data_IF_441432060299
#
_entry.id   IF_441432060299
#
_cell.length_a   1.000
_cell.length_b   1.000
_cell.length_c   1.000
_cell.angle_alpha   90.00
_cell.angle_beta   90.00
_cell.angle_gamma   90.00
#
_symmetry.space_group_name_H-M   'P 1'
#
loop_
_entity.id
_entity.type
_entity.pdbx_description
1 polymer ?
#
# COMPACT_ATOMS: atom_id res chain seq x y z
N UNK A 1 33.96 -27.26 38.55
CA UNK A 1 34.31 -26.51 40.29
C UNK A 1 34.07 -25.52 39.73
N UNK A 2 33.77 -24.67 40.66
CA UNK A 2 33.80 -22.98 40.90
C UNK A 2 32.59 -22.31 40.13
N UNK A 3 31.47 -22.14 40.36
CA UNK A 3 30.17 -20.97 40.10
C UNK A 3 31.21 -19.19 40.97
N UNK A 4 30.75 -18.75 39.94
CA UNK A 4 30.82 -17.19 40.67
C UNK A 4 29.79 -16.59 40.02
N UNK A 5 29.08 -15.98 41.06
CA UNK A 5 27.58 -15.40 41.38
C UNK A 5 28.69 -14.39 41.56
N UNK A 6 27.38 -12.84 40.74
CA UNK A 6 28.13 -11.71 41.15
C UNK A 6 26.22 -11.06 41.80
N UNK A 7 26.33 -10.17 42.20
CA UNK A 7 24.76 -9.95 42.78
C UNK A 7 24.46 -8.75 41.96
N UNK A 8 23.21 -8.52 42.12
CA UNK A 8 22.43 -7.51 41.32
C UNK A 8 22.41 -6.27 42.57
N UNK A 9 22.61 -5.13 41.96
CA UNK A 9 22.31 -3.57 42.41
C UNK A 9 21.46 -2.73 42.06
N UNK A 10 20.63 -2.96 42.98
CA UNK A 10 19.16 -2.45 42.61
C UNK A 10 19.43 -0.76 42.75
N UNK A 11 19.22 -0.33 42.15
CA UNK A 11 19.84 1.15 42.35
C UNK A 11 17.46 1.96 42.17
N UNK A 12 17.84 2.30 42.99
CA UNK A 12 16.22 3.11 42.70
C UNK A 12 16.87 4.61 42.52
N UNK A 13 16.12 5.22 41.74
CA UNK A 13 15.84 6.00 41.18
C UNK A 13 14.54 7.00 42.10
N UNK A 14 15.02 8.12 42.97
CA UNK A 14 14.19 8.99 43.30
C UNK A 14 13.31 9.72 42.08
N UNK A 15 11.58 9.59 42.22
CA UNK A 15 10.90 10.65 41.22
C UNK A 15 10.85 11.74 42.17
N UNK A 16 10.59 13.73 41.89
CA UNK A 16 10.90 14.23 41.91
C UNK A 16 9.26 14.46 42.05
N UNK A 17 8.54 14.80 43.01
CA UNK A 17 7.09 15.14 42.95
C UNK A 17 6.63 16.52 42.30
N UNK A 18 5.77 16.77 41.77
CA UNK A 18 5.42 17.77 40.69
C UNK A 18 4.36 18.85 41.92
N UNK A 19 4.21 20.22 41.95
CA UNK A 19 3.88 21.17 42.64
C UNK A 19 2.35 21.41 42.32
N UNK A 20 1.31 21.68 43.69
CA UNK A 20 -0.16 21.61 43.51
C UNK A 20 -0.42 23.24 43.06
N UNK A 21 -1.50 23.13 42.21
CA UNK A 21 -2.64 24.26 41.83
C UNK A 21 -3.11 24.89 43.58
N UNK A 22 -3.67 25.90 43.13
CA UNK A 22 -4.28 26.91 42.55
C UNK A 22 -4.60 28.12 42.40
N UNK A 23 -5.17 28.87 41.58
CA UNK A 23 -5.88 29.84 41.90
C UNK A 23 -6.95 30.49 40.72
N UNK A 24 -8.37 30.61 41.06
CA UNK A 24 -9.60 31.01 40.78
C UNK A 24 -9.34 32.78 40.36
N UNK A 25 -9.70 33.00 39.17
CA UNK A 25 -10.38 34.22 38.83
C UNK A 25 -11.62 34.15 37.83
N UNK A 26 -12.44 35.21 38.96
CA UNK A 26 -13.97 35.19 38.63
C UNK A 26 -14.45 35.54 36.87
N UNK A 27 -15.73 35.34 36.62
CA UNK A 27 -16.74 35.39 36.11
C UNK A 27 -16.63 37.53 35.64
N UNK A 28 -16.71 37.66 34.42
CA UNK A 28 -17.51 38.43 34.14
C UNK A 28 -18.97 38.48 33.18
N UNK A 29 -19.75 38.56 33.61
CA UNK A 29 -21.21 38.46 32.57
C UNK A 29 -21.30 40.07 32.18
N UNK A 30 -21.07 39.81 30.73
CA UNK A 30 -22.00 41.06 30.13
C UNK A 30 -23.31 40.43 29.09
N UNK A 31 -24.10 41.18 29.47
CA UNK A 31 -25.25 40.46 28.19
C UNK A 31 -25.33 42.40 27.49
N UNK A 32 -25.16 42.02 26.21
CA UNK A 32 -25.79 42.87 25.09
C UNK A 32 -26.86 42.24 24.64
N UNK A 33 -27.75 42.79 24.78
CA UNK A 33 -29.23 42.49 23.84
C UNK A 33 -29.32 43.28 22.95
N UNK A 34 -28.76 43.48 21.29
CA UNK A 34 -29.76 44.15 20.45
C UNK A 34 -30.12 42.98 18.90
N UNK A 35 -31.41 43.02 18.92
CA UNK A 35 -32.32 42.69 18.50
C UNK A 35 -32.57 44.22 17.30
N UNK A 36 -31.91 43.95 16.12
CA UNK A 36 -32.09 44.02 14.76
C UNK A 36 -33.12 43.29 13.60
N UNK A 37 -34.41 43.51 13.88
CA UNK A 37 -34.93 42.89 12.72
C UNK A 37 -34.54 43.55 11.34
N UNK A 38 -33.99 42.59 10.52
CA UNK A 38 -34.26 43.56 8.78
C UNK A 38 -34.23 41.94 8.28
N UNK A 39 -35.51 42.31 8.01
CA UNK A 39 -36.39 41.09 6.66
C UNK A 39 -35.40 41.60 5.70
N UNK A 40 -34.57 41.14 4.85
CA UNK A 40 -34.07 41.87 3.60
C UNK A 40 -34.91 40.25 2.81
N UNK A 41 -35.91 40.04 1.65
CA UNK A 41 -36.14 39.70 0.82
C UNK A 41 -35.80 39.68 -0.39
N UNK A 42 -34.46 39.43 -0.49
CA UNK A 42 -34.51 38.66 -1.97
C UNK A 42 -33.70 37.44 -2.65
N UNK A 43 -35.11 37.30 -3.10
CA UNK A 43 -35.45 35.93 -4.28
C UNK A 43 -34.19 36.58 -5.36
N UNK A 44 -32.65 35.83 -4.68
CA UNK A 44 -31.95 35.74 -5.90
C UNK A 44 -32.38 33.75 -6.44
N UNK A 45 -33.03 33.88 -7.79
CA UNK A 45 -33.33 33.26 -8.49
C UNK A 45 -32.23 32.62 -9.66
N UNK A 46 -30.56 32.56 -8.53
CA UNK A 46 -30.01 31.97 -9.34
C UNK A 46 -30.44 30.11 -9.87
N UNK A 47 -30.65 29.87 -11.19
CA UNK A 47 -30.78 29.39 -11.89
C UNK A 47 -29.55 28.44 -12.61
N UNK A 48 -28.52 28.39 -11.79
CA UNK A 48 -27.00 27.78 -11.90
C UNK A 48 -27.68 26.38 -12.40
N UNK A 49 -27.86 26.00 -13.20
CA UNK A 49 -28.15 24.43 -14.09
C UNK A 49 -26.44 24.18 -14.13
N UNK A 50 -25.87 24.22 -13.45
CA UNK A 50 -24.33 23.03 -13.64
C UNK A 50 -24.89 21.78 -14.15
N UNK A 51 -25.20 21.46 -15.36
CA UNK A 51 -25.05 20.36 -15.46
C UNK A 51 -23.57 19.52 -16.02
N UNK A 52 -23.36 19.55 -14.49
CA UNK A 52 -22.06 18.52 -14.91
C UNK A 52 -22.39 17.21 -15.52
N UNK A 53 -22.96 17.03 -16.25
CA UNK A 53 -22.48 15.72 -16.80
C UNK A 53 -21.26 14.80 -16.66
N UNK A 54 -21.03 15.16 -15.81
CA UNK A 54 -20.12 14.16 -15.13
C UNK A 54 -20.72 12.42 -15.11
N UNK A 55 -20.87 11.78 -16.00
CA UNK A 55 -21.05 10.37 -16.30
C UNK A 55 -20.35 9.83 -15.55
N UNK A 56 -20.28 8.97 -14.17
CA UNK A 56 -19.92 8.34 -13.67
C UNK A 56 -20.07 7.71 -14.64
N UNK A 57 -19.09 7.22 -16.02
CA UNK A 57 -18.10 5.85 -17.00
C UNK A 57 -17.39 5.21 -15.83
N UNK A 58 -16.94 6.21 -15.54
CA UNK A 58 -15.55 5.57 -14.63
C UNK A 58 -15.79 4.48 -13.47
N UNK A 59 -16.97 4.47 -12.43
CA UNK A 59 -17.19 3.56 -11.37
C UNK A 59 -16.92 2.31 -11.98
N UNK A 60 -16.01 1.55 -11.37
CA UNK A 60 -16.16 0.23 -11.19
C UNK A 60 -17.66 -0.22 -10.52
N UNK A 61 -18.09 -0.91 -11.71
CA UNK A 61 -19.28 -2.05 -10.91
C UNK A 61 -19.27 -3.00 -10.29
N UNK A 62 -17.95 -3.61 -10.46
CA UNK A 62 -17.56 -5.04 -9.85
C UNK A 62 -18.24 -4.83 -8.07
N UNK A 63 -18.43 -5.93 -7.55
CA UNK A 63 -18.54 -5.73 -6.35
C UNK A 63 -17.24 -5.88 -5.19
N UNK A 64 -16.36 -6.14 -6.04
CA UNK A 64 -15.14 -5.30 -5.13
C UNK A 64 -14.92 -3.79 -5.55
N UNK A 65 -15.45 -3.27 -6.62
CA UNK A 65 -15.16 -2.22 -7.29
C UNK A 65 -15.07 -0.86 -5.89
N UNK A 66 -16.18 -1.22 -5.05
CA UNK A 66 -15.80 0.06 -3.15
C UNK A 66 -15.02 -0.15 -3.09
N UNK A 67 -13.65 -1.15 -3.09
CA UNK A 67 -12.61 -1.18 -2.64
C UNK A 67 -11.33 -0.51 -3.22
N UNK A 68 -11.61 -0.59 -4.37
CA UNK A 68 -10.65 0.20 -5.31
C UNK A 68 -10.45 1.72 -5.48
N UNK A 69 -9.66 2.05 -5.60
CA UNK A 69 -9.11 3.89 -5.81
C UNK A 69 -8.94 3.73 -7.29
N UNK A 70 -10.06 4.84 -8.00
CA UNK A 70 -9.61 5.32 -9.43
C UNK A 70 -8.34 6.43 -9.38
N UNK A 71 -7.48 5.79 -9.87
CA UNK A 71 -6.43 6.72 -10.94
C UNK A 71 -6.23 7.09 -11.65
N UNK A 72 -5.70 8.58 -12.17
CA UNK A 72 -6.00 8.77 -13.45
C UNK A 72 -4.60 8.71 -14.01
N UNK A 73 -4.70 8.80 -15.42
CA UNK A 73 -3.50 8.17 -16.02
C UNK A 73 -2.53 9.73 -15.94
N UNK A 74 -1.55 9.80 -15.75
CA UNK A 74 -0.19 11.05 -15.74
C UNK A 74 0.86 10.68 -16.05
N UNK A 75 1.90 11.68 -15.98
CA UNK A 75 3.37 11.94 -15.60
C UNK A 75 4.03 11.78 -13.98
N UNK A 76 4.92 11.04 -13.88
CA UNK A 76 5.81 11.40 -12.70
C UNK A 76 7.32 10.96 -12.50
N UNK A 77 8.14 11.33 -11.82
CA UNK A 77 9.56 11.04 -11.86
C UNK A 77 9.09 9.86 -10.71
N UNK A 78 9.92 8.75 -11.14
CA UNK A 78 10.18 7.54 -10.73
C UNK A 78 11.23 7.46 -9.78
N UNK A 79 11.53 6.40 -9.28
CA UNK A 79 13.16 6.78 -8.45
C UNK A 79 12.92 7.48 -7.19
N UNK A 80 14.22 8.06 -7.12
CA UNK A 80 14.51 9.13 -6.66
C UNK A 80 14.12 9.34 -4.85
N UNK A 81 14.82 9.50 -4.05
CA UNK A 81 14.47 9.54 -3.11
C UNK A 81 15.43 9.48 -1.92
N UNK A 82 15.76 9.95 -0.45
CA UNK A 82 16.80 9.65 0.16
C UNK A 82 16.58 9.09 0.92
N UNK A 83 17.33 7.25 0.69
CA UNK A 83 17.01 6.53 1.39
C UNK A 83 17.16 5.10 1.11
N UNK A 84 17.61 5.03 -0.67
CA UNK A 84 17.99 3.56 -0.93
C UNK A 84 19.34 3.24 -0.93
N UNK A 85 20.26 2.42 -0.01
CA UNK A 85 21.52 2.79 0.22
C UNK A 85 22.35 1.79 -0.92
N UNK A 86 21.48 0.72 -1.90
CA UNK A 86 21.98 0.25 -2.98
C UNK A 86 21.49 0.97 -4.32
N UNK A 87 21.43 2.14 -4.24
CA UNK A 87 20.56 2.61 -5.09
C UNK A 87 21.75 3.36 -6.29
N UNK A 88 21.88 2.24 -7.35
CA UNK A 88 22.32 3.38 -8.49
C UNK A 88 21.18 4.06 -9.19
N UNK A 89 19.77 3.89 -8.52
CA UNK A 89 18.31 4.22 -9.22
C UNK A 89 18.40 6.04 -10.09
N UNK A 90 18.62 5.76 -11.11
CA UNK A 90 18.49 7.63 -11.40
C UNK A 90 16.93 7.43 -11.65
N UNK A 91 16.67 9.17 -11.33
CA UNK A 91 15.51 9.37 -11.39
C UNK A 91 14.96 9.67 -12.87
N UNK A 92 13.70 8.86 -13.58
CA UNK A 92 13.35 8.98 -14.65
C UNK A 92 11.92 9.36 -14.86
N UNK A 93 11.24 9.89 -15.73
CA UNK A 93 10.50 10.39 -15.90
C UNK A 93 9.28 9.52 -16.05
N UNK A 94 8.32 8.77 -15.80
CA UNK A 94 7.03 7.54 -16.53
C UNK A 94 5.79 8.50 -16.98
N UNK A 95 5.65 8.24 -17.90
CA UNK A 95 4.02 8.59 -17.97
C UNK A 95 2.95 6.77 -18.23
N UNK A 96 1.87 6.86 -17.34
CA UNK A 96 0.99 5.78 -17.44
C UNK A 96 -0.12 6.27 -18.32
N UNK A 97 -0.40 5.99 -19.82
CA UNK A 97 -1.39 6.44 -20.46
C UNK A 97 -2.52 6.32 -20.33
N UNK A 98 -2.99 5.59 -19.53
CA UNK A 98 -4.62 5.01 -18.81
C UNK A 98 -4.84 5.39 -17.96
N UNK A 99 -6.15 5.36 -17.28
CA UNK A 99 -6.70 4.99 -15.91
C UNK A 99 -6.67 3.92 -15.27
N UNK A 100 -6.46 3.31 -14.13
CA UNK A 100 -6.43 2.08 -13.36
C UNK A 100 -7.43 2.23 -12.13
N UNK A 101 -7.74 0.77 -11.35
CA UNK A 101 -8.08 0.91 -10.15
C UNK A 101 -6.97 0.35 -9.72
N UNK A 102 -6.96 0.32 -8.33
CA UNK A 102 -5.59 -0.01 -7.22
C UNK A 102 -6.59 0.18 -5.66
N UNK A 103 -6.34 -1.08 -5.17
CA UNK A 103 -6.73 -1.75 -3.71
C UNK A 103 -6.49 -0.46 -2.96
N UNK A 104 -7.52 0.11 -2.43
CA UNK A 104 -7.05 0.97 -1.52
C UNK A 104 -6.11 0.98 -0.01
N UNK A 105 -5.92 -0.51 -0.20
CA UNK A 105 -5.29 -1.32 1.15
C UNK A 105 -4.73 -2.71 0.68
N UNK A 106 -3.89 -2.88 1.16
CA UNK A 106 -3.52 -4.73 1.23
C UNK A 106 -4.67 -5.65 0.94
N UNK A 107 -4.53 -6.49 0.27
CA UNK A 107 -5.40 -7.46 0.22
C UNK A 107 -5.46 -8.27 1.76
N UNK A 108 -6.46 -8.13 2.76
CA UNK A 108 -6.67 -9.09 4.09
C UNK A 108 -7.14 -10.22 3.70
N UNK A 109 -7.06 -10.80 5.15
CA UNK A 109 -7.71 -12.38 4.94
C UNK A 109 -8.25 -12.16 5.04
N UNK A 110 -9.66 -11.61 5.26
CA UNK A 110 -10.95 -12.18 5.48
C UNK A 110 -11.25 -12.06 4.15
N UNK A 111 -10.63 -11.26 3.31
CA UNK A 111 -10.83 -11.32 1.66
C UNK A 111 -10.10 -12.33 0.78
N UNK A 112 -8.76 -12.66 1.34
CA UNK A 112 -8.71 -14.33 0.86
C UNK A 112 -9.19 -15.41 1.08
N UNK A 113 -9.79 -15.57 2.67
CA UNK A 113 -10.58 -16.39 2.66
C UNK A 113 -11.69 -16.44 1.62
N UNK A 114 -12.82 -15.48 1.80
CA UNK A 114 -13.67 -15.44 1.41
C UNK A 114 -13.89 -15.68 -0.71
N UNK A 115 -12.89 -15.11 -1.15
CA UNK A 115 -12.87 -14.43 -2.70
C UNK A 115 -12.19 -15.51 -3.08
N UNK A 116 -11.17 -16.50 -2.66
CA UNK A 116 -10.27 -17.26 -2.89
C UNK A 116 -11.48 -18.70 -3.87
N UNK A 117 -12.07 -18.73 -2.58
CA UNK A 117 -12.47 -20.16 -2.13
C UNK A 117 -11.76 -21.36 -1.84
N UNK A 118 -10.77 -20.72 -1.48
CA UNK A 118 -9.32 -21.92 -1.09
C UNK A 118 -9.51 -21.84 0.50
N UNK A 119 -10.35 -22.72 1.28
CA UNK A 119 -10.30 -23.21 2.37
C UNK A 119 -9.18 -24.07 3.09
N UNK A 120 -8.04 -23.76 2.29
CA UNK A 120 -6.83 -24.45 2.57
C UNK A 120 -5.53 -23.52 3.49
N UNK A 121 -5.53 -22.53 2.63
CA UNK A 121 -4.65 -21.78 3.21
C UNK A 121 -4.33 -21.66 4.77
N UNK A 122 -3.88 -22.31 5.17
CA UNK A 122 -3.43 -22.24 6.93
C UNK A 122 -2.39 -21.41 6.91
N UNK A 123 -3.01 -20.21 7.41
CA UNK A 123 -1.95 -19.18 8.06
C UNK A 123 -1.62 -19.94 8.85
N UNK A 124 -0.37 -20.04 9.34
CA UNK A 124 -0.10 -20.29 10.83
C UNK A 124 1.03 -19.13 11.01
N UNK A 125 0.37 -18.21 11.59
CA UNK A 125 1.47 -16.98 11.87
C UNK A 125 1.82 -17.17 13.13
N UNK A 126 3.07 -17.01 12.52
CA UNK A 126 4.52 -16.66 14.19
C UNK A 126 3.77 -15.43 14.58
N UNK A 127 3.73 -14.60 13.77
CA UNK A 127 3.58 -12.88 13.68
C UNK A 127 1.84 -12.64 13.76
N UNK A 128 1.13 -12.66 14.93
CA UNK A 128 0.01 -12.02 14.78
C UNK A 128 -0.36 -10.41 14.16
N UNK A 129 -1.19 -9.90 13.90
CA UNK A 129 -1.20 -8.64 13.35
C UNK A 129 -2.35 -7.90 14.35
N UNK A 130 -2.75 -8.64 15.12
CA UNK A 130 -3.22 -8.15 16.38
C UNK A 130 -3.35 -9.30 17.33
N UNK A 131 -4.04 -8.95 18.53
CA UNK A 131 -4.41 -9.25 19.69
C UNK A 131 -5.67 -10.23 19.91
N UNK A 132 -5.89 -10.19 18.67
CA UNK A 132 -7.11 -11.34 18.24
C UNK A 132 -6.39 -12.62 17.19
N UNK A 133 -7.05 -13.28 17.27
CA UNK A 133 -7.09 -14.40 16.34
C UNK A 133 -7.60 -14.65 15.11
N UNK A 134 -8.81 -13.78 15.43
CA UNK A 134 -9.41 -13.81 14.25
C UNK A 134 -9.84 -12.34 13.26
N UNK A 135 -8.66 -11.63 13.02
CA UNK A 135 -8.84 -10.41 12.62
C UNK A 135 -8.73 -10.42 11.11
N UNK A 136 -10.29 -10.73 10.71
CA UNK A 136 -10.11 -10.38 9.29
C UNK A 136 -9.87 -9.34 8.43
N UNK A 137 -9.58 -8.10 9.41
CA UNK A 137 -8.73 -7.27 8.44
C UNK A 137 -6.95 -6.82 8.49
N UNK A 138 -6.85 -7.81 8.94
CA UNK A 138 -5.40 -8.17 8.94
C UNK A 138 -4.72 -8.38 7.44
N UNK A 139 -3.50 -7.64 7.07
CA UNK A 139 -2.90 -8.33 5.67
C UNK A 139 -3.03 -9.68 5.91
N UNK A 140 -3.71 -10.36 4.41
CA UNK A 140 -2.86 -11.55 4.15
C UNK A 140 -1.24 -11.96 3.30
N UNK A 141 -0.57 -12.28 4.00
CA UNK A 141 0.72 -12.63 4.21
C UNK A 141 1.22 -13.96 3.92
N UNK A 142 2.36 -13.70 3.50
CA UNK A 142 2.83 -14.99 3.46
C UNK A 142 2.59 -16.01 2.50
N UNK A 143 2.44 -15.43 1.23
CA UNK A 143 1.44 -16.00 -0.33
C UNK A 143 2.95 -15.82 -1.20
N UNK A 144 3.15 -16.58 -2.15
CA UNK A 144 3.94 -16.52 -3.15
C UNK A 144 4.00 -15.43 -4.35
N UNK A 145 4.19 -14.96 -4.89
CA UNK A 145 3.85 -14.25 -6.12
C UNK A 145 2.35 -15.62 -7.25
N UNK A 146 3.09 -16.32 -7.11
CA UNK A 146 2.36 -16.90 -8.02
C UNK A 146 0.84 -17.93 -7.29
N UNK A 147 0.63 -17.32 -6.23
CA UNK A 147 -0.41 -17.74 -5.00
C UNK A 147 -1.31 -16.18 -5.25
N UNK A 148 -0.56 -15.04 -5.54
CA UNK A 148 -1.26 -14.21 -5.63
C UNK A 148 -1.50 -13.90 -7.07
N UNK A 149 -0.67 -14.59 -8.44
CA UNK A 149 -1.61 -14.41 -9.51
C UNK A 149 -2.73 -15.67 -9.51
N UNK A 150 -2.73 -16.63 -9.25
CA UNK A 150 -4.15 -17.22 -9.04
C UNK A 150 -5.48 -16.95 -8.03
N UNK A 151 -5.08 -16.34 -7.00
CA UNK A 151 -5.94 -15.36 -6.63
C UNK A 151 -6.82 -14.15 -7.18
N UNK A 152 -6.14 -13.81 -7.75
CA UNK A 152 -6.35 -12.39 -8.98
C UNK A 152 -7.40 -12.73 -10.38
N UNK A 153 -6.73 -14.03 -10.12
CA UNK A 153 -7.59 -15.01 -11.59
C UNK A 153 -9.08 -15.58 -11.37
N UNK A 154 -8.99 -15.97 -9.48
CA UNK A 154 -9.93 -16.92 -9.30
C UNK A 154 -11.51 -15.27 -9.50
N UNK A 155 -10.80 -14.57 -8.48
CA UNK A 155 -11.68 -13.16 -8.16
C UNK A 155 -12.05 -12.42 -9.45
N UNK A 156 -11.07 -12.18 -10.60
CA UNK A 156 -11.59 -12.22 -12.16
C UNK A 156 -12.47 -12.89 -12.51
N UNK A 157 -12.50 -14.03 -12.42
CA UNK A 157 -13.40 -15.15 -12.56
C UNK A 157 -14.79 -14.96 -12.11
N UNK A 158 -14.49 -14.74 -10.66
CA UNK A 158 -16.01 -14.24 -9.81
C UNK A 158 -16.75 -13.41 -10.12
N UNK A 159 -15.93 -12.17 -10.73
CA UNK A 159 -16.62 -11.32 -11.25
C UNK A 159 -16.87 -11.42 -12.77
N UNK A 160 -16.68 -12.21 -13.30
CA UNK A 160 -17.15 -12.55 -14.93
C UNK A 160 -16.21 -11.91 -15.91
N UNK A 161 -15.03 -11.77 -15.29
CA UNK A 161 -13.69 -10.76 -15.90
C UNK A 161 -12.98 -12.02 -16.91
N UNK A 162 -11.87 -11.36 -17.63
CA UNK A 162 -10.81 -12.26 -18.23
C UNK A 162 -9.85 -12.43 -17.38
N UNK A 163 -9.37 -13.52 -17.13
CA UNK A 163 -8.33 -13.55 -15.92
C UNK A 163 -7.07 -13.39 -16.53
N UNK A 164 -5.87 -12.58 -15.92
CA UNK A 164 -4.78 -11.93 -16.65
C UNK A 164 -3.82 -12.85 -16.54
N UNK A 165 -3.66 -13.92 -15.69
CA UNK A 165 -2.47 -15.09 -15.61
C UNK A 165 -2.84 -16.28 -16.16
N UNK A 166 -1.72 -16.87 -17.01
CA UNK A 166 -2.05 -18.41 -17.71
C UNK A 166 -2.41 -19.40 -16.07
N UNK A 167 -3.44 -20.39 -16.15
CA UNK A 167 -3.55 -21.13 -15.20
C UNK A 167 -3.10 -22.25 -15.95
N UNK A 168 -1.71 -22.63 -16.35
CA UNK A 168 -1.15 -24.38 -16.49
C UNK A 168 -0.88 -25.45 -15.42
N UNK A 169 -1.18 -24.88 -14.09
CA UNK A 169 -1.03 -25.46 -13.51
C UNK A 169 0.85 -25.90 -12.83
N UNK A 170 1.62 -25.44 -13.59
CA UNK A 170 3.05 -25.54 -13.25
C UNK A 170 3.78 -24.61 -13.30
N UNK A 171 3.32 -23.29 -14.23
CA UNK A 171 3.88 -22.05 -14.70
C UNK A 171 2.69 -21.14 -14.78
N UNK A 172 2.56 -20.10 -13.79
CA UNK A 172 1.86 -19.00 -14.21
C UNK A 172 2.42 -17.89 -14.81
N UNK A 173 2.49 -18.32 -16.52
CA UNK A 173 3.43 -16.99 -17.04
C UNK A 173 1.80 -15.87 -17.29
N UNK A 174 2.07 -14.77 -16.84
CA UNK A 174 1.34 -14.05 -17.24
C UNK A 174 0.88 -13.75 -18.67
N UNK A 175 -0.03 -14.17 -18.91
CA UNK A 175 -0.73 -13.66 -20.78
C UNK A 175 -0.34 -12.44 -21.16
N UNK A 176 -0.47 -11.41 -19.96
CA UNK A 176 -0.06 -10.09 -20.41
C UNK A 176 1.04 -9.14 -19.82
N UNK A 177 2.06 -10.65 -19.67
CA UNK A 177 3.48 -9.88 -19.19
C UNK A 177 4.31 -8.51 -19.41
N UNK A 178 4.20 -8.62 -21.19
CA UNK A 178 4.56 -7.80 -22.06
C UNK A 178 3.53 -6.22 -22.18
N UNK A 179 2.36 -6.83 -21.70
CA UNK A 179 1.04 -5.64 -21.59
C UNK A 179 0.34 -5.94 -21.16
N UNK A 180 0.71 -5.66 -19.38
CA UNK A 180 -0.45 -5.90 -18.22
C UNK A 180 -1.85 -4.81 -18.38
N UNK A 181 -1.36 -3.91 -18.74
CA UNK A 181 -2.41 -2.39 -18.88
C UNK A 181 -3.58 -2.58 -19.90
N UNK A 182 -3.30 -3.56 -20.88
CA UNK A 182 -4.54 -4.09 -21.52
C UNK A 182 -5.31 -5.43 -20.72
N UNK A 183 -4.83 -5.86 -19.78
CA UNK A 183 -6.03 -6.72 -18.91
C UNK A 183 -7.47 -6.00 -18.72
N UNK A 184 -8.14 -6.58 -18.60
CA UNK A 184 -9.64 -6.43 -18.69
C UNK A 184 -9.44 -7.05 -17.00
N UNK A 185 -8.98 -7.70 -16.19
CA UNK A 185 -9.38 -8.78 -14.85
C UNK A 185 -8.28 -7.69 -13.65
N UNK A 186 -8.40 -8.67 -12.84
CA UNK A 186 -7.73 -8.24 -11.62
C UNK A 186 -6.00 -9.09 -11.54
N UNK A 187 -5.40 -8.11 -11.23
CA UNK A 187 -4.03 -8.33 -11.22
C UNK A 187 -2.52 -7.82 -10.38
N UNK A 188 -1.87 -7.78 -10.37
CA UNK A 188 -0.91 -7.26 -9.57
C UNK A 188 -0.59 -5.88 -10.28
N UNK A 189 -0.15 -5.03 -9.10
CA UNK A 189 -0.20 -3.61 -10.30
C UNK A 189 1.57 -4.00 -10.73
N UNK A 190 1.43 -3.25 -12.17
CA UNK A 190 3.57 -2.59 -12.36
C UNK A 190 4.05 -2.15 -11.36
N UNK A 191 5.10 -2.19 -11.16
CA UNK A 191 5.94 -0.89 -10.45
C UNK A 191 6.09 0.11 -10.36
N UNK A 192 5.73 0.82 -11.88
CA UNK A 192 5.21 1.86 -12.04
C UNK A 192 4.20 2.79 -11.21
N UNK A 193 2.88 1.61 -11.35
CA UNK A 193 1.29 1.94 -11.51
C UNK A 193 1.52 2.28 -9.80
N UNK A 194 2.24 0.98 -8.98
CA UNK A 194 2.43 0.75 -7.40
C UNK A 194 3.16 2.31 -7.13
N UNK A 195 4.04 2.65 -7.65
CA UNK A 195 4.76 4.00 -7.14
C UNK A 195 3.87 5.26 -7.60
N UNK A 196 3.65 5.10 -8.35
CA UNK A 196 2.96 6.36 -8.65
C UNK A 196 1.32 6.70 -8.11
N UNK A 197 1.03 5.40 -7.83
CA UNK A 197 -0.57 5.11 -6.73
C UNK A 197 0.50 5.78 -5.49
N UNK A 198 1.43 5.18 -4.94
CA UNK A 198 1.91 5.60 -3.96
C UNK A 198 2.54 7.16 -3.52
N UNK A 199 2.98 7.66 -4.26
CA UNK A 199 3.39 9.24 -4.83
C UNK A 199 2.18 10.33 -4.70
N UNK A 200 0.86 10.00 -5.11
CA UNK A 200 -0.14 10.18 -4.81
C UNK A 200 -0.46 11.75 -5.50
N UNK A 201 1.04 12.16 -6.10
CA UNK A 201 0.84 13.57 -6.66
C UNK A 201 1.72 14.25 -5.88
N UNK A 202 2.79 13.52 -4.83
CA UNK A 202 3.05 14.36 -3.75
C UNK A 202 4.62 14.08 -3.71
N UNK A 203 5.61 14.82 -3.39
CA UNK A 203 7.10 14.43 -3.36
C UNK A 203 7.33 14.39 -1.59
N UNK A 204 6.79 13.47 -1.33
CA UNK A 204 7.39 13.08 0.28
C UNK A 204 7.78 12.05 -0.05
N UNK A 205 8.59 11.36 1.46
CA UNK A 205 9.09 10.41 1.43
C UNK A 205 8.36 8.99 1.73
N UNK A 206 7.21 8.94 2.59
CA UNK A 206 6.60 8.03 2.59
C UNK A 206 5.11 8.63 1.99
N UNK A 207 4.19 7.40 2.03
CA UNK A 207 3.24 8.23 0.88
C UNK A 207 1.92 8.59 2.16
N UNK A 208 1.90 9.81 1.64
CA UNK A 208 1.34 11.06 2.25
C UNK A 208 2.07 11.50 3.42
N UNK A 209 3.10 11.64 3.88
CA UNK A 209 3.91 11.84 4.67
C UNK A 209 5.58 12.24 4.40
N UNK A 210 5.62 13.05 5.68
CA UNK A 210 7.67 12.90 5.51
C UNK A 210 7.99 12.42 6.62
N UNK A 211 7.21 11.92 7.58
CA UNK A 211 7.40 11.39 8.90
C UNK A 211 6.43 10.13 8.77
N UNK A 212 7.62 8.72 8.96
CA UNK A 212 7.41 7.50 8.38
C UNK A 212 6.07 6.77 9.74
N UNK A 213 6.06 7.20 10.59
CA UNK A 213 4.96 7.09 11.80
C UNK A 213 3.63 7.25 11.93
N UNK A 214 3.74 8.37 11.17
CA UNK A 214 2.28 9.12 10.57
C UNK A 214 1.48 7.83 9.61
N UNK A 215 1.68 7.50 8.90
CA UNK A 215 1.34 6.80 7.57
C UNK A 215 2.29 5.15 7.11
N UNK A 216 3.33 4.76 7.77
CA UNK A 216 3.73 3.66 8.29
C UNK A 216 4.16 2.79 9.60
N UNK A 217 3.74 1.30 9.18
CA UNK A 217 4.51 0.38 10.15
C UNK A 217 5.56 -0.21 10.25
N UNK A 218 6.55 0.53 10.95
CA UNK A 218 7.89 0.18 11.12
C UNK A 218 8.53 -0.39 12.25
N UNK A 219 9.77 -1.31 12.23
CA UNK A 219 10.11 -1.33 13.55
C UNK A 219 9.92 -0.23 14.40
N UNK A 220 9.87 1.19 13.81
CA UNK A 220 10.00 2.36 15.20
C UNK A 220 8.77 2.28 16.01
N UNK A 221 6.99 1.91 14.98
CA UNK A 221 6.47 1.55 16.27
C UNK A 221 5.39 0.51 15.71
N UNK A 222 5.45 -0.30 14.77
CA UNK A 222 5.00 -1.98 15.30
C UNK A 222 5.23 -2.70 16.20
N UNK A 223 6.00 -2.64 17.11
CA UNK A 223 6.33 -3.84 17.98
C UNK A 223 6.04 -2.84 19.49
N UNK A 224 5.57 -1.93 19.45
CA UNK A 224 5.09 -0.90 21.02
C UNK A 224 3.90 -1.77 21.51
N UNK A 225 3.16 -2.13 20.42
CA UNK A 225 1.78 -2.63 20.58
C UNK A 225 1.57 -4.41 21.10
N UNK A 226 3.01 -4.98 20.91
CA UNK A 226 3.42 -6.39 20.77
C UNK A 226 2.46 -7.22 20.21
N UNK A 227 2.59 -6.59 19.01
CA UNK A 227 1.98 -7.49 17.05
C UNK A 227 3.01 -6.84 16.14
N UNK A 228 3.38 -7.19 15.31
CA UNK A 228 3.88 -7.23 14.22
C UNK A 228 3.55 -6.56 12.58
N UNK A 229 2.58 -7.32 12.28
CA UNK A 229 1.62 -6.37 11.09
C UNK A 229 0.42 -5.92 12.01
N UNK A 230 0.05 -4.83 11.59
CA UNK A 230 -1.41 -3.70 11.84
C UNK A 230 -2.40 -4.48 11.10
N UNK A 231 -4.13 -3.89 11.79
CA UNK A 231 -5.40 -4.21 10.27
C UNK A 231 -4.60 -3.33 9.33
N UNK A 232 -5.17 -3.54 8.24
CA UNK A 232 -4.77 -2.43 7.39
C UNK A 232 -5.92 -0.90 7.29
N UNK A 233 -5.85 0.12 7.08
CA UNK A 233 -6.44 1.37 7.55
C UNK A 233 -6.28 2.03 8.73
N UNK A 234 -5.16 1.71 9.62
CA UNK A 234 -4.97 2.07 10.81
C UNK A 234 -4.35 3.58 11.06
N UNK A 235 -3.59 3.57 10.00
CA UNK A 235 -2.79 4.86 9.69
C UNK A 235 -3.48 6.00 8.55
N UNK A 236 -2.92 6.88 8.35
CA UNK A 236 -3.38 8.14 7.73
C UNK A 236 -3.14 7.62 6.24
N UNK A 237 -4.05 7.96 5.59
CA UNK A 237 -3.90 7.64 4.06
C UNK A 237 -3.03 8.28 3.18
N UNK A 238 -2.28 8.31 1.99
CA UNK A 238 -2.11 9.26 0.90
C UNK A 238 -3.08 10.19 0.35
N UNK A 239 -2.97 11.43 -0.23
CA UNK A 239 -3.80 12.47 -0.99
C UNK A 239 -4.87 11.74 -1.62
N UNK A 240 -4.44 10.39 -2.31
CA UNK A 240 -5.72 9.69 -3.19
C UNK A 240 -6.23 8.47 -2.71
N UNK A 241 -6.24 8.51 -1.64
CA UNK A 241 -6.96 7.16 -0.01
C UNK A 241 -6.78 6.24 -0.27
N UNK A 242 -5.11 5.85 -0.20
CA UNK A 242 -4.38 4.57 -0.33
C UNK A 242 -3.94 4.65 0.91
N UNK A 243 -4.06 3.23 1.66
CA UNK A 243 -3.61 3.29 2.71
C UNK A 243 -2.10 1.96 3.00
N UNK A 244 -1.66 2.29 4.08
CA UNK A 244 -0.11 1.24 3.83
C UNK A 244 0.72 0.83 2.81
N UNK A 245 0.96 2.14 1.67
CA UNK A 245 1.72 2.61 0.74
C UNK A 245 3.25 1.87 1.18
N UNK A 246 3.55 1.92 2.56
CA UNK A 246 4.38 2.43 3.62
C UNK A 246 4.34 2.08 4.56
N UNK A 247 5.15 0.83 5.09
CA UNK A 247 5.25 -0.50 6.02
C UNK A 247 4.36 -1.10 5.55
N UNK A 248 3.79 -1.78 7.30
CA UNK A 248 2.88 -2.83 7.20
C UNK A 248 3.71 -3.94 6.39
N UNK A 249 2.97 -4.67 5.16
CA UNK A 249 3.48 -5.77 4.51
C UNK A 249 4.27 -5.03 3.27
N UNK A 250 5.13 -5.69 3.08
CA UNK A 250 5.80 -5.89 1.43
C UNK A 250 4.78 -5.97 0.52
N UNK A 251 5.04 -5.33 -0.49
CA UNK A 251 3.85 -5.69 -1.61
C UNK A 251 4.11 -6.24 -3.20
N UNK A 252 4.09 -7.29 -3.22
CA UNK A 252 4.09 -8.04 -4.88
C UNK A 252 3.77 -6.99 -5.39
N UNK A 253 4.55 -6.94 -6.85
CA UNK A 253 4.61 -5.99 -7.97
C UNK A 253 4.32 -7.11 -9.34
N UNK A 254 3.91 -7.03 -10.39
CA UNK A 254 3.80 -7.84 -11.56
C UNK A 254 5.45 -8.17 -12.09
N UNK A 255 5.99 -6.99 -12.19
CA UNK A 255 7.47 -6.64 -12.19
C UNK A 255 8.44 -7.67 -12.14
N UNK A 256 9.14 -8.39 -13.30
CA UNK A 256 10.52 -8.76 -13.06
C UNK A 256 11.44 -8.01 -12.57
N UNK A 257 12.48 -8.12 -12.00
CA UNK A 257 13.61 -7.50 -11.20
C UNK A 257 14.45 -7.31 -12.09
N UNK A 258 15.50 -6.23 -12.57
CA UNK A 258 16.77 -6.18 -13.14
C UNK A 258 17.56 -5.43 -12.56
N UNK A 259 18.61 -5.96 -11.66
CA UNK A 259 20.11 -5.16 -11.02
C UNK A 259 20.28 -4.36 -11.76
N UNK A 260 20.99 -4.63 -13.23
CA UNK A 260 21.33 -3.70 -14.14
C UNK A 260 20.83 -2.73 -14.50
N UNK A 261 19.00 -2.89 -14.37
CA UNK A 261 18.78 -1.50 -14.77
C UNK A 261 17.75 -0.92 -13.75
N UNK A 262 18.64 -0.82 -12.75
CA UNK A 262 18.03 0.47 -11.77
C UNK A 262 16.28 1.27 -11.87
N UNK A 263 15.92 0.17 -12.62
CA UNK A 263 14.43 0.80 -13.41
C UNK A 263 14.78 0.75 -14.36
N UNK A 264 14.89 1.12 -15.42
CA UNK A 264 14.63 1.31 -17.01
C UNK A 264 15.27 1.87 -17.69
N UNK A 265 16.75 1.70 -17.88
CA UNK A 265 17.94 2.12 -18.80
C UNK A 265 18.31 1.57 -19.69
N UNK A 266 17.99 0.64 -20.53
CA UNK A 266 18.41 -0.27 -21.60
C UNK A 266 16.92 -0.66 -22.39
N UNK A 267 16.19 0.23 -23.01
CA UNK A 267 14.98 0.51 -23.94
C UNK A 267 13.81 -0.18 -23.08
N UNK A 268 13.59 -0.33 -21.71
CA UNK A 268 12.36 -0.43 -21.30
C UNK A 268 11.66 1.00 -21.94
N UNK A 269 10.47 0.80 -22.29
CA UNK A 269 9.57 2.02 -22.07
C UNK A 269 9.31 2.93 -20.82
N UNK A 270 9.13 4.02 -21.25
CA UNK A 270 9.16 4.99 -20.08
C UNK A 270 7.41 5.59 -19.85
N UNK A 271 7.06 4.66 -21.29
CA UNK A 271 5.54 5.08 -21.13
C UNK A 271 4.78 3.65 -21.46
N UNK A 272 3.91 3.57 -20.41
CA UNK A 272 3.50 2.06 -19.64
C UNK A 272 4.34 1.34 -19.31
N UNK A 273 5.58 1.43 -18.50
CA UNK A 273 6.52 0.53 -18.67
C UNK A 273 6.06 -1.11 -17.24
N UNK A 274 6.23 -2.30 -18.08
CA UNK A 274 5.98 -3.24 -17.28
C UNK A 274 7.24 -4.19 -16.98
N UNK A 275 8.46 -3.56 -16.68
CA UNK A 275 9.36 -4.31 -16.00
C UNK A 275 9.87 -5.01 -17.87
N UNK A 276 11.39 -5.16 -17.48
CA UNK A 276 11.69 -6.34 -18.34
C UNK A 276 11.07 -7.96 -18.57
N UNK A 277 11.16 -8.31 -19.64
CA UNK A 277 10.70 -9.48 -20.71
C UNK A 277 10.89 -10.76 -19.25
N UNK A 278 12.09 -10.65 -19.32
CA UNK A 278 12.46 -12.02 -18.14
C UNK A 278 13.51 -11.26 -16.93
N UNK A 279 13.29 -11.36 -15.68
CA UNK A 279 14.06 -11.37 -14.65
C UNK A 279 15.83 -11.88 -14.38
N UNK A 280 16.22 -11.01 -14.05
CA UNK A 280 17.74 -11.39 -13.96
C UNK A 280 18.23 -11.80 -12.54
N UNK A 281 18.15 -12.99 -11.76
CA UNK A 281 18.44 -13.14 -10.74
C UNK A 281 19.66 -13.65 -10.91
N UNK A 282 20.35 -13.61 -10.04
CA UNK A 282 22.14 -14.37 -9.23
C UNK A 282 21.36 -15.69 -8.23
N UNK A 283 20.42 -16.55 -8.93
CA UNK A 283 20.31 -17.46 -7.68
C UNK A 283 20.04 -18.35 -9.06
N UNK A 284 18.09 -18.94 -8.68
CA UNK A 284 17.85 -20.27 -9.46
C UNK A 284 17.05 -19.15 -10.65
N UNK A 285 18.28 -18.60 -11.91
CA UNK A 285 17.92 -17.63 -12.81
C UNK A 285 16.69 -17.16 -12.85
N UNK A 286 16.83 -15.42 -12.91
CA UNK A 286 15.41 -14.97 -13.42
C UNK A 286 14.38 -15.33 -12.66
N UNK A 287 13.86 -15.41 -11.47
CA UNK A 287 12.91 -15.78 -11.04
C UNK A 287 12.31 -14.81 -10.34
N UNK A 288 13.10 -13.49 -10.03
CA UNK A 288 12.80 -12.64 -8.85
C UNK A 288 11.64 -11.68 -9.86
N UNK A 289 10.87 -11.40 -8.53
CA UNK A 289 10.15 -10.42 -8.79
C UNK A 289 9.85 -9.19 -7.57
N UNK A 290 9.80 -8.17 -8.12
CA UNK A 290 10.18 -6.88 -7.62
C UNK A 290 8.67 -6.77 -5.97
N UNK A 291 9.15 -6.16 -5.39
CA UNK A 291 8.18 -5.81 -4.09
C UNK A 291 8.87 -4.63 -3.30
N UNK A 292 7.45 -4.21 -3.22
CA UNK A 292 7.47 -2.38 -2.73
C UNK A 292 7.24 -2.16 -1.27
N UNK A 293 7.05 -1.03 -0.69
CA UNK A 293 6.21 -0.84 0.23
C UNK A 293 6.89 -0.70 2.32
N UNK A 294 8.27 -1.90 1.69
CA UNK A 294 8.45 -2.26 2.94
C UNK A 294 7.98 -2.77 3.93
N UNK A 295 8.37 -3.27 5.12
CA UNK A 295 7.48 -3.59 6.40
C UNK A 295 7.16 -3.57 7.10
N UNK A 296 6.53 -4.25 8.02
CA UNK A 296 6.11 -3.77 9.81
C UNK A 296 8.19 -4.07 10.58
N UNK A 297 8.69 -5.12 9.93
CA UNK A 297 10.41 -5.66 10.52
C UNK A 297 11.21 -5.22 10.05
N UNK A 298 10.93 -3.22 9.25
CA UNK A 298 12.18 -3.37 8.47
C UNK A 298 12.38 -1.96 9.37
N UNK A 299 13.46 -0.96 9.43
CA UNK A 299 13.73 0.37 9.70
C UNK A 299 13.10 0.73 8.40
N UNK A 300 12.23 2.39 8.95
CA UNK A 300 11.41 3.23 8.06
C UNK A 300 12.32 3.59 6.92
N UNK A 301 13.43 3.69 6.61
CA UNK A 301 14.24 3.63 5.31
C UNK A 301 14.50 2.87 4.39
N UNK A 302 13.51 2.12 4.65
CA UNK A 302 12.63 0.62 3.58
C UNK A 302 11.68 1.19 3.28
N UNK A 303 10.53 1.93 3.76
CA UNK A 303 9.38 1.90 3.70
C UNK A 303 9.21 3.06 2.81
N UNK A 304 10.24 3.81 2.24
CA UNK A 304 10.31 5.06 1.18
C UNK A 304 9.41 4.42 0.16
N UNK A 305 8.71 5.36 -0.82
CA UNK A 305 7.98 5.51 -1.86
C UNK A 305 8.98 4.83 -2.81
N UNK A 306 10.06 5.28 -2.98
CA UNK A 306 10.91 4.75 -3.87
C UNK A 306 11.57 3.26 -3.62
N UNK A 307 11.33 3.19 -2.35
CA UNK A 307 12.40 1.89 -1.94
C UNK A 307 12.38 0.62 -2.63
N UNK A 308 12.74 -0.41 -2.69
CA UNK A 308 11.85 -1.38 -3.73
C UNK A 308 13.12 -2.57 -3.33
N UNK A 309 12.90 -4.13 -3.43
CA UNK A 309 13.24 -5.01 -3.42
C UNK A 309 13.20 -6.01 -4.24
N UNK A 310 13.21 -7.46 -3.83
CA UNK A 310 13.09 -8.10 -4.55
C UNK A 310 13.53 -9.51 -3.98
N UNK A 311 12.18 -10.94 -4.53
CA UNK A 311 12.53 -12.15 -3.92
C UNK A 311 12.34 -12.93 -5.12
N UNK A 312 12.06 -14.56 -4.83
CA UNK A 312 12.10 -15.43 -6.02
C UNK A 312 10.44 -15.42 -5.81
N UNK A 313 10.08 -15.86 -6.82
CA UNK A 313 8.49 -16.15 -7.26
C UNK A 313 7.68 -16.94 -6.00
N UNK A 314 8.27 -18.24 -5.62
CA UNK A 314 8.26 -19.12 -5.00
C UNK A 314 8.30 -18.61 -3.33
N UNK A 315 8.74 -17.17 -2.71
CA UNK A 315 9.00 -16.53 -1.90
C UNK A 315 8.12 -16.61 -1.09
N UNK A 316 7.55 -17.14 0.62
CA UNK A 316 6.12 -16.60 0.90
C UNK A 316 6.95 -16.34 2.80
N UNK A 317 6.93 -15.00 2.89
CA UNK A 317 7.51 -14.68 3.87
C UNK A 317 6.17 -13.73 4.65
N UNK A 318 5.82 -14.34 6.57
CA UNK A 318 5.45 -13.54 7.11
C UNK A 318 5.09 -11.53 6.95
N UNK A 319 6.31 -11.14 6.11
CA UNK A 319 6.28 -9.83 6.18
C UNK A 319 5.91 -9.43 4.51
N UNK A 320 5.35 -10.04 3.60
CA UNK A 320 5.15 -10.23 2.46
C UNK A 320 3.65 -10.44 1.86
N UNK A 321 2.69 -9.33 1.69
CA UNK A 321 1.34 -9.58 1.44
C UNK A 321 1.21 -8.98 -0.08
N UNK A 322 0.05 -8.23 -0.54
CA UNK A 322 0.08 -7.79 -1.77
C UNK A 322 -1.37 -6.87 -1.47
N UNK A 323 -1.83 -6.34 -2.78
CA UNK A 323 -2.65 -5.38 -3.39
C UNK A 323 -2.75 -5.29 -4.51
N UNK A 324 -4.06 -5.77 -5.52
CA UNK A 324 -4.66 -5.75 -6.53
C UNK A 324 -5.02 -4.69 -7.20
N UNK A 325 -4.33 -4.50 -8.21
CA UNK A 325 -4.64 -3.47 -9.95
C UNK A 325 -6.06 -3.89 -10.72
N UNK A 326 -6.19 -3.09 -11.46
CA UNK A 326 -7.15 -3.39 -12.55
C UNK A 326 -6.61 -2.51 -13.63
N UNK A 327 -6.99 -2.43 -15.08
CA UNK A 327 -7.04 -1.97 -15.92
C UNK A 327 -7.83 -1.10 -15.90
N UNK A 328 -8.35 -0.19 -16.62
CA UNK A 328 -10.04 0.65 -17.39
C UNK A 328 -9.36 0.62 -18.73
N UNK A 329 -9.92 -0.37 -19.17
CA UNK A 329 -10.38 -1.30 -21.00
C UNK A 329 -11.09 -0.62 -21.86
N UNK A 330 -11.48 -0.04 -22.33
CA UNK A 330 -11.77 0.83 -23.41
C UNK A 330 -13.35 -0.27 -23.72
#
# INVERSE_FOLDING_TARGET
>A
MLRHLLPFLVLAACVPALPDDPKDVAADADADTDSDSDADTDADSDTDSDTDTDSDADADTTAWGSRMVHIPAGTFTMGGGAGDPEDDYVDHQVTLTHDFWIGATEITRGQWESDSGNAGWEYTSMYPCTTSTTASDCPAASVSWYDVAKYANALSTTEGLTPCYLADGTVLAAAWLTDPYSCPGYRLPTEAEWEYAARAGEDTTYSGSNTSTDVAWTTENAYSVGTYAHEVATLAPNAWGLYDMSGNQWEWTNDWYDPAHGGYEDGISDVDPAGPVTGSGEGNEGSDRVYRGGGWGLDADRATVSYRYRADTDYAYSDIGFRLSRSIVP
#
